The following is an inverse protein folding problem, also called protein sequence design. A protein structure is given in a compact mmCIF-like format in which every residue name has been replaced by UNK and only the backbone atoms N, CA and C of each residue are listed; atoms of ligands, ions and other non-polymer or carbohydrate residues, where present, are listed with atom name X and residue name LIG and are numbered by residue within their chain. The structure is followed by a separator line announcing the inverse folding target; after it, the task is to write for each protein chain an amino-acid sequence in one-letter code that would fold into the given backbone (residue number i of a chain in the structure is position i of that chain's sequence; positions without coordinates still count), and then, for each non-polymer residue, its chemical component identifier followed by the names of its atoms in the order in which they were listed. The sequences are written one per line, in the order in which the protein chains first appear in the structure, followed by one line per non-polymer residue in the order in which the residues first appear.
data_IF_634358412488
#
_entry.id   IF_634358412488
#
_cell.length_a   1.000
_cell.length_b   1.000
_cell.length_c   1.000
_cell.angle_alpha   90.00
_cell.angle_beta   90.00
_cell.angle_gamma   90.00
#
_symmetry.space_group_name_H-M   'P 1'
#
loop_
_entity.id
_entity.type
_entity.pdbx_description
1 polymer ?
#
# COMPACT_ATOMS: atom_id res chain seq x y z
N UNK A 1 5.13 -10.86 24.21
CA UNK A 1 5.44 -9.48 23.48
C UNK A 1 5.78 -10.59 22.11
N UNK A 2 5.78 -10.32 21.26
CA UNK A 2 5.91 -10.72 19.79
C UNK A 2 7.30 -11.07 20.14
N UNK A 3 8.20 -11.93 19.29
CA UNK A 3 9.46 -11.70 18.57
C UNK A 3 10.00 -10.64 17.95
N UNK A 4 10.47 -9.76 17.90
CA UNK A 4 10.95 -8.53 16.73
C UNK A 4 11.40 -9.43 15.29
N UNK A 5 11.15 -9.12 14.49
CA UNK A 5 11.10 -9.58 13.18
C UNK A 5 12.17 -9.36 12.70
N UNK A 6 13.61 -9.58 12.09
CA UNK A 6 14.30 -8.56 11.66
C UNK A 6 14.92 -8.74 10.16
N UNK A 7 14.51 -7.67 9.40
CA UNK A 7 14.63 -7.89 7.70
C UNK A 7 16.02 -7.53 7.56
N UNK A 8 16.63 -8.02 6.47
CA UNK A 8 18.08 -7.65 5.76
C UNK A 8 17.69 -7.02 4.33
N UNK A 9 16.45 -7.02 3.94
CA UNK A 9 16.68 -6.59 2.56
C UNK A 9 15.01 -6.69 2.59
N UNK A 10 14.79 -4.84 2.40
CA UNK A 10 13.60 -4.11 1.90
C UNK A 10 13.60 -3.87 0.71
N UNK A 11 12.27 -4.03 -0.47
CA UNK A 11 11.95 -3.61 -1.28
C UNK A 11 11.32 -2.23 -1.01
N UNK A 12 11.55 -1.09 -1.71
CA UNK A 12 10.40 -0.06 -1.49
C UNK A 12 9.35 0.18 -2.95
N UNK A 13 7.75 -0.25 -2.96
CA UNK A 13 7.09 -0.45 -4.21
C UNK A 13 6.72 1.19 -4.62
N UNK A 14 7.70 2.26 -4.84
CA UNK A 14 7.05 3.58 -4.64
C UNK A 14 8.21 4.45 -5.43
N UNK A 15 8.25 5.67 -5.06
CA UNK A 15 8.89 6.31 -6.13
C UNK A 15 9.07 7.98 -5.59
N UNK A 16 10.14 8.51 -6.18
CA UNK A 16 10.43 10.17 -5.23
C UNK A 16 10.65 9.88 -4.19
N UNK A 17 10.18 10.88 -3.27
CA UNK A 17 10.76 11.31 -2.03
C UNK A 17 10.33 10.16 -0.84
N UNK A 18 9.21 9.87 -0.88
CA UNK A 18 9.40 8.57 0.02
C UNK A 18 9.81 7.43 -0.19
N UNK A 19 10.18 6.74 -1.16
CA UNK A 19 11.48 5.93 -1.41
C UNK A 19 12.99 6.18 -0.57
N UNK A 20 12.78 7.45 -0.97
CA UNK A 20 14.40 8.24 -0.32
C UNK A 20 13.92 8.05 1.12
N UNK A 21 13.22 8.23 1.67
CA UNK A 21 12.72 8.37 3.54
C UNK A 21 12.81 6.93 3.96
N UNK A 22 12.14 6.05 2.98
CA UNK A 22 12.39 4.46 3.54
C UNK A 22 13.65 4.20 3.30
N UNK A 23 14.75 4.79 2.30
CA UNK A 23 15.58 3.86 2.06
C UNK A 23 16.71 4.53 3.18
N UNK A 24 16.14 5.73 3.74
CA UNK A 24 17.49 6.67 5.21
C UNK A 24 16.77 5.65 6.16
N UNK A 25 15.47 5.40 6.42
CA UNK A 25 15.10 4.19 7.58
C UNK A 25 15.71 3.02 7.51
N UNK A 26 15.69 2.79 6.82
CA UNK A 26 16.36 1.29 6.39
C UNK A 26 17.88 1.52 6.50
N UNK A 27 18.69 2.25 6.21
CA UNK A 27 20.03 2.45 6.07
C UNK A 27 20.43 2.57 7.50
N UNK A 28 19.62 3.40 9.03
CA UNK A 28 19.86 3.55 9.49
C UNK A 28 19.55 2.39 10.44
N UNK A 29 18.66 1.41 10.19
CA UNK A 29 18.61 0.49 10.93
C UNK A 29 19.16 -0.98 10.09
N UNK A 30 20.66 -0.58 9.78
CA UNK A 30 21.51 -1.31 8.79
C UNK A 30 20.83 -2.46 7.49
N UNK A 31 20.02 -2.15 7.36
CA UNK A 31 18.80 -3.17 6.41
C UNK A 31 19.23 -2.46 5.20
N UNK A 32 19.49 -3.52 3.87
CA UNK A 32 19.53 -3.47 2.49
C UNK A 32 18.52 -3.04 1.81
N UNK A 33 18.32 -1.83 1.26
CA UNK A 33 17.83 -1.39 0.17
C UNK A 33 17.26 -1.64 -1.24
N UNK A 34 16.13 -1.99 -1.67
CA UNK A 34 15.78 -2.07 -3.11
C UNK A 34 14.74 -1.39 -3.50
N UNK A 35 15.45 -0.61 -5.01
CA UNK A 35 14.50 0.36 -5.39
C UNK A 35 13.99 -0.18 -6.82
N UNK A 36 12.96 -0.07 -7.06
CA UNK A 36 12.10 -0.27 -8.21
C UNK A 36 11.84 1.35 -9.24
N UNK A 37 11.88 1.03 -10.41
CA UNK A 37 11.56 2.31 -11.80
C UNK A 37 11.05 1.98 -12.65
N UNK A 38 10.02 2.98 -13.31
CA UNK A 38 9.80 2.61 -14.66
C UNK A 38 10.66 3.66 -15.65
N UNK A 39 10.49 3.46 -16.80
CA UNK A 39 11.78 4.18 -17.51
C UNK A 39 11.93 5.49 -17.34
N UNK A 40 10.32 6.00 -17.24
CA UNK A 40 10.65 7.59 -17.38
C UNK A 40 11.22 7.57 -15.97
N UNK A 41 12.12 6.87 -14.61
CA UNK A 41 12.08 7.32 -13.45
C UNK A 41 13.61 7.09 -14.22
N UNK A 42 14.14 6.38 -14.76
CA UNK A 42 15.60 6.17 -15.06
C UNK A 42 16.45 7.46 -14.89
N UNK A 43 16.47 8.38 -14.42
CA UNK A 43 17.24 9.27 -14.37
C UNK A 43 17.06 10.17 -13.04
N UNK A 44 16.22 9.24 -12.44
CA UNK A 44 15.43 10.28 -11.08
C UNK A 44 16.62 9.76 -9.92
N UNK A 45 16.59 10.48 -8.70
CA UNK A 45 17.46 11.05 -7.78
C UNK A 45 17.21 9.40 -6.69
N UNK A 46 16.19 9.52 -6.34
CA UNK A 46 15.92 8.43 -5.54
C UNK A 46 16.22 6.53 -6.03
N UNK A 47 16.31 6.73 -7.26
CA UNK A 47 17.15 5.54 -7.36
C UNK A 47 18.37 4.47 -7.51
N UNK A 48 19.36 6.19 -7.17
CA UNK A 48 20.52 6.15 -6.97
C UNK A 48 20.72 6.27 -5.29
N UNK A 49 19.73 6.33 -4.28
CA UNK A 49 19.74 6.41 -3.00
C UNK A 49 19.85 4.84 -2.16
N UNK A 50 19.72 3.74 -2.88
CA UNK A 50 18.75 2.32 -2.63
C UNK A 50 20.33 1.89 -3.04
N UNK A 51 20.60 0.29 -2.35
CA UNK A 51 21.72 -0.23 -2.65
C UNK A 51 21.74 -0.88 -4.09
N UNK A 52 20.44 -1.23 -4.61
CA UNK A 52 20.07 -1.58 -5.72
C UNK A 52 18.86 -1.09 -6.07
N UNK A 53 18.71 -1.13 -7.59
CA UNK A 53 17.74 -0.12 -8.31
C UNK A 53 17.44 -1.63 -9.55
N UNK A 54 16.43 -1.38 -9.99
CA UNK A 54 15.88 -2.41 -11.07
C UNK A 54 14.63 -1.96 -11.52
N UNK A 55 14.87 -2.02 -13.43
CA UNK A 55 13.56 -0.95 -14.01
C UNK A 55 12.30 -2.19 -14.19
N UNK A 56 11.09 -1.50 -13.60
CA UNK A 56 10.28 -2.60 -14.14
C UNK A 56 9.20 -2.18 -14.82
N UNK A 57 7.98 -2.68 -15.46
CA UNK A 57 6.92 -2.15 -16.15
C UNK A 57 7.12 -2.03 -17.97
N UNK A 58 8.69 -2.88 -18.18
CA UNK A 58 8.91 -2.40 -19.80
C UNK A 58 7.52 -2.68 -20.73
N UNK A 59 7.27 -1.51 -21.40
CA UNK A 59 6.38 -0.98 -22.36
C UNK A 59 5.00 -0.59 -21.60
N UNK A 60 4.84 -0.72 -20.33
CA UNK A 60 4.21 0.20 -19.54
C UNK A 60 3.95 1.29 -19.74
N UNK A 61 2.73 2.39 -18.91
CA UNK A 61 2.75 3.35 -19.06
C UNK A 61 3.26 3.67 -17.50
N UNK A 62 3.97 5.25 -17.01
CA UNK A 62 4.73 5.25 -15.93
C UNK A 62 4.06 4.63 -14.55
N UNK A 63 2.25 5.12 -14.52
CA UNK A 63 2.12 4.82 -13.40
C UNK A 63 1.57 3.03 -13.59
N UNK A 64 1.09 2.71 -14.80
CA UNK A 64 1.16 0.85 -14.93
C UNK A 64 2.12 0.10 -14.55
N UNK A 65 3.57 0.99 -14.65
CA UNK A 65 4.95 -0.16 -14.38
C UNK A 65 4.71 -0.06 -12.83
N UNK A 66 4.55 0.67 -11.86
CA UNK A 66 4.49 0.60 -10.41
C UNK A 66 2.93 -0.19 -9.87
N UNK A 67 2.27 -0.53 -10.86
CA UNK A 67 0.79 -1.32 -10.35
C UNK A 67 1.04 -3.15 -10.58
N UNK A 68 2.07 -3.49 -11.26
CA UNK A 68 2.42 -4.31 -11.79
C UNK A 68 2.69 -5.64 -10.72
N UNK A 69 2.19 -5.96 -9.73
CA UNK A 69 1.83 -6.73 -8.43
C UNK A 69 3.54 -8.11 -9.36
N UNK A 70 2.45 -8.41 -10.30
CA UNK A 70 3.66 -10.36 -10.61
C UNK A 70 5.04 -9.73 -10.84
N UNK A 71 5.14 -8.80 -11.47
CA UNK A 71 6.51 -8.30 -11.64
C UNK A 71 7.30 -7.79 -10.46
N UNK A 72 6.51 -6.79 -9.63
CA UNK A 72 7.63 -6.46 -8.66
C UNK A 72 7.55 -7.70 -7.64
N UNK A 73 6.48 -8.96 -7.48
CA UNK A 73 6.60 -10.08 -6.46
C UNK A 73 7.99 -10.84 -6.78
N UNK A 74 7.95 -11.24 -8.67
CA UNK A 74 8.85 -11.94 -8.99
C UNK A 74 10.28 -11.31 -8.78
N UNK A 75 10.31 -10.29 -9.34
CA UNK A 75 11.69 -9.37 -8.67
C UNK A 75 11.67 -9.06 -7.18
N UNK A 76 10.85 -9.42 -6.25
CA UNK A 76 11.61 -8.96 -4.51
C UNK A 76 12.04 -10.94 -4.40
N UNK A 77 11.38 -11.98 -5.14
CA UNK A 77 11.84 -13.32 -5.45
C UNK A 77 13.07 -13.18 -5.04
N UNK A 78 13.59 -12.73 -6.85
CA UNK A 78 14.54 -12.79 -7.45
C UNK A 78 15.83 -12.19 -6.74
N UNK A 79 15.68 -11.44 -6.01
CA UNK A 79 16.57 -10.14 -5.35
C UNK A 79 16.46 -10.91 -3.62
N UNK A 80 15.38 -11.42 -3.02
CA UNK A 80 16.23 -12.22 -1.73
C UNK A 80 15.19 -11.15 -0.92
N UNK A 81 14.32 -10.62 -1.13
CA UNK A 81 13.41 -9.85 -0.06
C UNK A 81 12.44 -10.36 0.39
N UNK A 82 13.07 -9.62 1.88
CA UNK A 82 12.47 -10.08 3.08
C UNK A 82 11.31 -9.42 3.63
N UNK A 83 10.81 -8.30 3.11
CA UNK A 83 9.88 -7.36 2.94
C UNK A 83 9.58 -6.52 1.75
N UNK A 84 8.39 -5.78 1.82
CA UNK A 84 8.16 -5.08 1.12
C UNK A 84 7.43 -3.69 1.07
N UNK A 85 7.90 -2.44 1.05
CA UNK A 85 7.40 -0.67 2.03
C UNK A 85 6.64 -0.55 0.98
N UNK A 86 5.12 -0.29 1.17
CA UNK A 86 4.80 0.18 -0.29
C UNK A 86 4.49 1.63 -0.64
N UNK A 87 4.95 2.15 0.93
CA UNK A 87 5.11 3.94 0.34
C UNK A 87 3.76 4.14 0.47
N UNK A 88 2.95 5.26 -0.04
CA UNK A 88 1.92 5.34 0.13
C UNK A 88 0.98 5.51 -1.38
N UNK A 89 -0.21 5.66 -1.78
CA UNK A 89 -0.80 5.63 -3.48
C UNK A 89 -0.19 4.33 -4.07
N UNK A 90 0.11 4.03 -5.43
CA UNK A 90 -0.02 2.94 -5.84
C UNK A 90 -0.38 1.93 -5.05
N UNK A 91 0.31 0.35 -4.59
CA UNK A 91 -0.25 -0.30 -4.04
C UNK A 91 -0.41 -0.45 -2.57
N UNK A 92 -0.59 0.80 -1.99
CA UNK A 92 -0.43 1.03 -0.80
C UNK A 92 -1.81 0.42 0.34
N UNK A 93 -2.81 0.60 -0.49
CA UNK A 93 -4.11 -0.06 -0.09
C UNK A 93 -4.65 -1.19 -0.85
N UNK A 94 -3.48 -1.77 -1.53
CA UNK A 94 -4.18 -3.11 -2.27
C UNK A 94 -4.09 -4.31 -1.88
N UNK A 95 -5.16 -4.60 -1.45
CA UNK A 95 -5.46 -6.16 -0.42
C UNK A 95 -4.58 -7.45 -1.67
N UNK A 96 -4.70 -7.13 -3.06
CA UNK A 96 -4.40 -8.66 -3.61
C UNK A 96 -2.87 -8.04 -3.56
N UNK A 97 -1.86 -7.17 -3.57
CA UNK A 97 -0.92 -7.30 -3.39
C UNK A 97 -0.33 -7.76 -1.77
N UNK A 98 -1.34 -7.01 -0.92
CA UNK A 98 -0.40 -7.44 0.55
C UNK A 98 -0.76 -8.76 0.58
N UNK A 99 -1.44 -9.78 -0.18
CA UNK A 99 -1.83 -11.07 0.01
C UNK A 99 -1.17 -11.97 -0.59
N UNK A 100 -0.52 -11.55 -2.25
CA UNK A 100 0.33 -11.84 -2.95
C UNK A 100 1.94 -12.01 -1.82
N UNK A 101 2.28 -10.60 -1.46
CA UNK A 101 3.62 -10.83 -0.87
C UNK A 101 3.34 -12.13 0.89
N UNK A 102 2.20 -12.06 1.17
CA UNK A 102 2.25 -12.98 2.30
C UNK A 102 2.46 -15.06 1.40
N UNK A 103 1.76 -14.65 0.70
CA UNK A 103 1.42 -15.81 -0.28
C UNK A 103 2.82 -16.57 -0.14
N UNK A 104 3.90 -15.44 -0.54
CA UNK A 104 5.52 -15.62 -1.04
C UNK A 104 6.08 -15.70 0.45
N UNK A 105 6.19 -15.41 1.44
CA UNK A 105 6.37 -15.25 2.31
C UNK A 105 7.28 -13.86 2.58
N UNK A 106 6.97 -12.58 1.80
CA UNK A 106 7.64 -11.77 1.99
C UNK A 106 6.66 -10.98 2.86
N UNK A 107 7.06 -10.34 4.06
CA UNK A 107 6.49 -9.15 4.85
C UNK A 107 6.04 -7.80 3.76
N UNK A 108 4.50 -7.77 4.03
CA UNK A 108 4.36 -6.48 3.58
C UNK A 108 4.40 -5.30 5.04
N UNK A 109 4.50 -4.53 4.55
CA UNK A 109 4.87 -3.54 5.99
C UNK A 109 3.86 -2.45 6.04
N UNK A 110 2.75 -2.87 6.25
CA UNK A 110 1.30 -2.22 6.07
C UNK A 110 0.37 -3.46 7.11
N UNK A 111 -0.74 -2.85 6.32
CA UNK A 111 -2.11 -3.42 7.26
C UNK A 111 -2.55 -5.08 6.33
N UNK A 112 -3.05 -6.03 7.06
CA UNK A 112 -2.92 -7.21 6.51
C UNK A 112 -4.07 -7.08 5.39
N UNK A 113 -4.21 -8.19 4.31
CA UNK A 113 -5.10 -7.78 3.43
C UNK A 113 -6.83 -8.25 3.64
N UNK A 114 -6.95 -8.53 4.79
CA UNK A 114 -8.10 -8.61 5.44
C UNK A 114 -8.78 -7.40 5.87
N UNK A 115 -7.37 -6.74 6.91
CA UNK A 115 -7.83 -5.46 7.24
C UNK A 115 -7.93 -4.52 6.12
N UNK A 116 -6.96 -4.22 4.97
CA UNK A 116 -7.63 -3.73 3.86
C UNK A 116 -9.40 -3.42 3.35
N UNK A 117 -9.46 -4.96 2.97
CA UNK A 117 -10.88 -5.17 2.61
C UNK A 117 -11.95 -5.08 3.49
N UNK A 118 -11.58 -5.04 4.94
CA UNK A 118 -12.56 -4.67 6.16
C UNK A 118 -12.50 -3.05 5.96
N UNK A 119 -11.58 -2.12 5.88
CA UNK A 119 -11.28 -0.80 6.33
C UNK A 119 -11.61 -0.09 4.52
N UNK A 120 -10.69 -0.61 3.91
CA UNK A 120 -11.29 0.12 2.73
C UNK A 120 -12.27 0.23 2.01
N UNK A 121 -13.72 -0.06 2.46
CA UNK A 121 -14.53 -0.08 1.72
C UNK A 121 -15.70 0.99 3.14
N UNK A 122 -15.97 1.88 2.66
CA UNK A 122 -16.87 2.99 3.41
C UNK A 122 -17.76 2.60 4.09
N UNK A 123 -18.36 1.88 3.61
CA UNK A 123 -19.73 1.09 4.37
C UNK A 123 -19.16 -0.48 5.50
N UNK A 124 -18.75 -0.92 4.92
CA UNK A 124 -18.01 -1.81 5.68
C UNK A 124 -17.21 -1.20 7.13
N UNK A 125 -15.81 -0.32 6.87
CA UNK A 125 -15.47 0.63 7.74
C UNK A 125 -16.39 1.52 8.90
N UNK A 126 -17.61 1.91 8.41
CA UNK A 126 -18.28 2.15 9.31
C UNK A 126 -19.20 1.05 10.29
N UNK A 127 -19.77 -0.14 9.67
CA UNK A 127 -20.46 -0.93 10.81
C UNK A 127 -18.90 -1.88 11.55
N UNK A 128 -17.60 -1.98 11.04
CA UNK A 128 -16.83 -1.90 11.86
C UNK A 128 -16.75 -1.15 13.31
N UNK A 129 -16.68 0.23 12.82
CA UNK A 129 -16.72 1.35 13.52
C UNK A 129 -17.61 1.16 14.72
N UNK A 130 -18.82 1.04 14.34
CA UNK A 130 -19.82 0.71 15.15
C UNK A 130 -20.00 -0.53 16.01
N UNK A 131 -19.20 -1.85 15.58
CA UNK A 131 -19.41 -3.18 16.25
C UNK A 131 -18.66 -3.00 17.78
N UNK A 132 -17.30 -1.74 17.33
CA UNK A 132 -16.85 -1.46 18.46
C UNK A 132 -16.98 -0.52 19.51
N UNK A 133 -17.85 0.51 19.19
CA UNK A 133 -18.56 1.32 19.89
C UNK A 133 -17.89 3.36 19.38
N UNK A 134 -17.22 2.82 18.20
CA UNK A 134 -16.47 4.16 17.48
C UNK A 134 -17.65 4.87 17.20
N UNK A 135 -17.52 6.30 17.66
CA UNK A 135 -18.88 7.05 16.85
C UNK A 135 -18.14 7.78 15.33
N UNK A 136 -19.43 7.07 14.38
CA UNK A 136 -19.66 7.93 12.87
C UNK A 136 -19.85 9.08 12.30
N UNK A 137 -19.41 9.83 11.75
CA UNK A 137 -20.30 11.30 11.12
C UNK A 137 -21.89 10.13 10.56
N UNK A 138 -22.83 10.34 10.87
CA UNK A 138 -24.26 10.23 10.45
C UNK A 138 -24.18 10.08 8.68
N UNK A 139 -24.48 8.98 8.00
CA UNK A 139 -24.54 8.97 6.85
C UNK A 139 -25.24 7.31 6.64
N UNK A 140 -25.56 6.71 5.93
CA UNK A 140 -26.52 5.46 5.06
C UNK A 140 -25.18 4.67 5.21
N UNK A 141 -26.04 3.41 5.62
CA UNK A 141 -24.98 2.13 5.82
C UNK A 141 -24.79 0.94 4.69
N UNK A 142 -25.63 1.31 4.24
CA UNK A 142 -26.24 0.61 2.42
C UNK A 142 -25.82 1.02 1.28
N UNK A 143 -25.38 0.85 0.71
CA UNK A 143 -24.90 1.04 -1.00
C UNK A 143 -26.77 1.85 -1.75
N UNK A 144 -26.27 2.87 -2.21
CA UNK A 144 -27.66 3.74 -2.42
C UNK A 144 -27.56 3.67 -4.09
N UNK A 145 -28.13 2.79 -4.60
CA UNK A 145 -28.75 1.94 -5.87
C UNK A 145 -29.69 2.74 -7.11
N UNK A 146 -30.30 4.20 -6.05
CA UNK A 146 -30.76 5.19 -6.55
C UNK A 146 -30.51 7.02 -6.06
N UNK A 147 -30.60 7.78 -7.28
CA UNK A 147 -30.48 9.36 -6.53
C UNK A 147 -31.73 9.49 -5.49
N UNK A 148 -32.41 9.54 -5.42
CA UNK A 148 -33.38 10.10 -4.62
C UNK A 148 -33.50 9.61 -3.67
N UNK A 149 -32.71 8.53 -3.02
CA UNK A 149 -32.48 7.85 -1.19
C UNK A 149 -31.31 8.34 -0.65
N UNK A 150 -30.53 8.96 -1.88
CA UNK A 150 -29.14 9.94 -1.22
C UNK A 150 -29.62 11.26 -0.66
N UNK A 151 -30.76 12.19 -1.41
CA UNK A 151 -31.06 13.66 -0.83
C UNK A 151 -32.34 13.12 0.60
N UNK A 152 -32.64 12.24 0.78
CA UNK A 152 -33.79 12.65 1.87
C UNK A 152 -32.73 12.29 2.68
N UNK A 153 -31.22 11.05 2.58
CA UNK A 153 -31.15 10.83 3.65
C UNK A 153 -29.87 11.62 4.48
N UNK A 154 -29.69 12.97 3.87
CA UNK A 154 -28.81 14.26 3.56
C UNK A 154 -29.72 15.46 4.97
N UNK A 155 -30.92 15.06 4.70
CA UNK A 155 -31.63 16.38 5.54
C UNK A 155 -31.45 16.22 7.23
N UNK A 156 -31.76 15.52 8.20
CA UNK A 156 -31.49 15.62 9.17
C UNK A 156 -30.75 16.03 10.43
N UNK A 157 -29.17 16.12 9.78
CA UNK A 157 -28.22 16.21 11.02
C UNK A 157 -27.21 17.23 11.05
N UNK A 158 -27.13 18.28 10.07
CA UNK A 158 -26.29 18.66 10.07
C UNK A 158 -26.16 20.20 10.55
N UNK A 159 -27.64 20.99 10.50
CA UNK A 159 -27.21 22.78 10.34
C UNK A 159 -29.09 22.63 11.41
N UNK A 160 -28.95 22.81 12.58
CA UNK A 160 -29.36 23.69 13.91
C UNK A 160 -28.47 23.90 14.92
#
# INVERSE_FOLDING_TARGET
MGEIKKFKRVLVANRGEIAIRVFRACKELGIRTVAIYSEEDKNTLFRTKADEAYQIGKGKTPVGAYLGIDEIIALAKAKGVDAIHPGYGFLAENAEFAQACADEGIEFIGPTADMMNALGDKIQSKLVAHSVGVPTVPGVEKAIKQKQKHWNSRIPAAIR
#
